data_IF_346497693106
#
_entry.id   IF_346497693106
#
_cell.length_a   1.000
_cell.length_b   1.000
_cell.length_c   1.000
_cell.angle_alpha   90.00
_cell.angle_beta   90.00
_cell.angle_gamma   90.00
#
_symmetry.space_group_name_H-M   'P 1'
#
loop_
_entity.id
_entity.type
_entity.pdbx_description
1 polymer ?
#
# COMPACT_ATOMS: atom_id res chain seq x y z
N UNK A 1 11.57 3.45 -15.43
CA UNK A 1 10.89 3.35 -16.86
C UNK A 1 10.71 1.77 -16.83
N UNK A 2 9.76 1.02 -16.49
CA UNK A 2 9.28 -0.32 -16.93
C UNK A 2 9.86 -0.48 -18.33
N UNK A 3 11.15 -1.71 -18.10
CA UNK A 3 11.71 -1.96 -19.61
C UNK A 3 11.17 -3.35 -19.50
N UNK A 4 9.80 -3.34 -20.70
CA UNK A 4 9.08 -4.88 -20.69
C UNK A 4 10.07 -5.64 -21.49
N UNK A 5 11.11 -4.89 -22.28
CA UNK A 5 11.73 -5.59 -22.85
C UNK A 5 13.34 -6.36 -22.60
N UNK A 6 13.63 -5.92 -21.12
CA UNK A 6 14.73 -6.69 -20.48
C UNK A 6 14.65 -8.16 -20.68
N UNK A 7 15.68 -8.21 -20.46
CA UNK A 7 15.85 -9.87 -20.24
C UNK A 7 14.69 -10.71 -21.07
N UNK A 8 14.54 -10.38 -22.78
CA UNK A 8 13.81 -10.94 -23.07
C UNK A 8 14.62 -11.94 -24.18
N UNK A 9 14.45 -13.46 -24.26
CA UNK A 9 15.09 -14.46 -25.21
C UNK A 9 14.56 -13.76 -26.60
N UNK A 10 15.92 -14.08 -27.46
CA UNK A 10 15.58 -13.95 -28.96
C UNK A 10 16.73 -15.29 -29.64
N UNK A 11 15.48 -15.69 -30.40
CA UNK A 11 16.54 -16.66 -31.33
C UNK A 11 16.05 -16.60 -32.81
N UNK A 12 17.46 -16.95 -33.33
CA UNK A 12 17.31 -16.55 -34.97
C UNK A 12 16.60 -17.69 -35.06
N UNK A 13 16.55 -18.00 -36.76
CA UNK A 13 15.92 -19.32 -37.30
C UNK A 13 16.84 -18.85 -39.09
N UNK A 14 16.66 -19.99 -39.47
CA UNK A 14 17.14 -20.09 -41.15
C UNK A 14 16.00 -20.90 -41.57
N UNK A 15 15.73 -20.41 -42.69
CA UNK A 15 14.59 -21.00 -43.76
C UNK A 15 13.89 -22.68 -43.42
N UNK A 16 14.67 -23.28 -43.14
CA UNK A 16 14.01 -24.68 -42.97
C UNK A 16 13.92 -24.91 -41.11
N UNK A 17 13.91 -23.61 -40.77
CA UNK A 17 13.18 -23.55 -39.16
C UNK A 17 14.52 -23.58 -37.87
N UNK A 18 15.77 -24.44 -38.59
CA UNK A 18 16.86 -24.57 -37.97
C UNK A 18 17.74 -23.52 -37.06
N UNK A 19 17.39 -23.60 -35.38
CA UNK A 19 18.35 -22.32 -34.60
C UNK A 19 19.27 -22.04 -35.21
N UNK A 20 19.95 -21.05 -35.49
CA UNK A 20 20.98 -20.67 -35.70
C UNK A 20 21.73 -19.56 -34.76
N UNK A 21 21.42 -18.93 -34.36
CA UNK A 21 21.90 -18.11 -32.57
C UNK A 21 20.68 -17.92 -31.81
N UNK A 22 20.90 -17.78 -29.96
CA UNK A 22 20.05 -17.62 -29.40
C UNK A 22 20.66 -16.59 -28.02
N UNK A 23 19.90 -15.54 -27.52
CA UNK A 23 20.29 -14.71 -26.44
C UNK A 23 19.19 -13.48 -25.78
N UNK A 24 19.79 -13.12 -24.95
CA UNK A 24 19.06 -12.49 -23.66
C UNK A 24 19.32 -10.69 -24.10
N UNK A 25 18.27 -10.14 -24.25
CA UNK A 25 18.24 -8.98 -24.11
C UNK A 25 19.10 -8.28 -23.03
N UNK A 26 19.63 -7.44 -23.00
CA UNK A 26 20.04 -6.30 -21.98
C UNK A 26 19.27 -5.93 -21.15
N UNK A 27 19.54 -5.43 -19.35
CA UNK A 27 18.96 -4.68 -19.05
C UNK A 27 18.11 -3.17 -19.31
N UNK A 28 18.95 -2.95 -20.46
CA UNK A 28 18.18 -1.70 -21.53
C UNK A 28 17.08 -2.16 -22.24
N UNK A 29 16.80 -3.31 -22.51
CA UNK A 29 15.96 -3.93 -23.78
C UNK A 29 16.61 -4.00 -25.13
N UNK A 30 17.87 -3.48 -25.23
CA UNK A 30 18.01 -3.51 -26.59
C UNK A 30 19.67 -5.20 -27.12
N UNK A 31 19.30 -6.11 -27.85
CA UNK A 31 20.09 -7.17 -28.42
C UNK A 31 20.53 -6.72 -29.59
N UNK A 32 22.04 -6.91 -29.56
CA UNK A 32 22.73 -6.51 -30.66
C UNK A 32 23.32 -7.88 -31.22
N UNK A 33 22.85 -8.52 -32.41
CA UNK A 33 23.80 -9.44 -32.95
C UNK A 33 25.37 -8.73 -33.39
N UNK A 34 26.27 -8.79 -33.30
CA UNK A 34 27.10 -8.72 -33.71
C UNK A 34 28.01 -9.34 -34.96
N UNK A 35 27.32 -10.13 -35.31
CA UNK A 35 27.67 -11.18 -36.35
C UNK A 35 26.19 -11.72 -36.81
N UNK A 36 25.35 -11.26 -37.89
CA UNK A 36 24.27 -11.89 -38.09
C UNK A 36 25.01 -13.01 -39.72
N UNK A 37 24.45 -14.39 -39.33
CA UNK A 37 24.74 -15.09 -40.04
C UNK A 37 23.74 -15.11 -41.42
N UNK A 38 24.44 -15.13 -42.73
CA UNK A 38 23.59 -14.69 -44.12
C UNK A 38 22.12 -15.50 -44.39
N UNK A 39 21.90 -17.00 -43.61
CA UNK A 39 21.01 -17.89 -43.20
C UNK A 39 20.00 -17.16 -42.19
N UNK A 40 20.59 -16.14 -41.87
CA UNK A 40 19.15 -15.63 -40.73
C UNK A 40 18.04 -15.08 -41.64
N UNK A 41 17.00 -15.67 -41.46
CA UNK A 41 15.58 -15.40 -42.26
C UNK A 41 14.62 -15.24 -41.68
N UNK A 42 14.84 -15.28 -40.59
CA UNK A 42 13.27 -15.56 -38.98
C UNK A 42 13.88 -15.02 -37.83
N UNK A 43 13.16 -14.07 -36.91
CA UNK A 43 13.70 -13.97 -35.55
C UNK A 43 12.20 -14.26 -34.94
N UNK A 44 12.63 -14.84 -34.06
CA UNK A 44 11.03 -14.50 -33.02
C UNK A 44 11.98 -13.83 -31.71
N UNK A 45 10.80 -13.53 -30.88
CA UNK A 45 10.88 -13.02 -29.30
C UNK A 45 10.01 -13.26 -28.44
N UNK A 46 10.34 -13.99 -27.08
CA UNK A 46 9.34 -14.67 -26.39
C UNK A 46 8.89 -13.50 -25.22
N UNK A 47 7.79 -13.10 -25.64
CA UNK A 47 7.59 -11.69 -25.04
C UNK A 47 7.09 -12.79 -23.35
N UNK A 48 7.66 -11.67 -22.24
CA UNK A 48 7.30 -12.19 -21.00
C UNK A 48 6.11 -11.65 -20.54
N UNK A 49 5.40 -12.49 -19.63
CA UNK A 49 3.98 -12.31 -19.59
C UNK A 49 4.02 -11.18 -19.05
N UNK A 50 2.81 -10.48 -19.12
CA UNK A 50 2.75 -8.69 -18.63
C UNK A 50 2.72 -8.93 -17.31
N UNK A 51 2.83 -10.19 -16.14
CA UNK A 51 2.84 -10.82 -14.90
C UNK A 51 4.01 -11.41 -14.83
N UNK A 52 5.56 -10.59 -14.37
CA UNK A 52 6.43 -11.92 -14.43
C UNK A 52 6.97 -11.55 -12.68
N UNK A 53 6.62 -12.81 -11.99
CA UNK A 53 6.94 -13.04 -10.71
C UNK A 53 8.64 -13.31 -10.83
N UNK A 54 9.34 -11.85 -10.68
CA UNK A 54 10.87 -12.37 -10.78
C UNK A 54 11.74 -12.97 -9.03
N UNK A 55 12.70 -13.44 -9.13
CA UNK A 55 13.44 -13.67 -8.04
C UNK A 55 14.29 -12.66 -7.65
N UNK A 56 14.94 -12.07 -6.82
CA UNK A 56 15.51 -10.81 -5.97
C UNK A 56 16.87 -11.46 -6.35
N UNK A 57 17.55 -11.20 -7.40
CA UNK A 57 19.12 -11.14 -7.79
C UNK A 57 19.65 -9.65 -7.33
N UNK A 58 20.62 -10.20 -6.78
CA UNK A 58 21.85 -9.13 -6.60
C UNK A 58 22.10 -8.86 -7.86
N UNK A 59 22.35 -7.84 -8.11
CA UNK A 59 23.12 -7.13 -9.48
C UNK A 59 23.86 -5.81 -8.47
N UNK A 60 24.99 -6.26 -8.65
CA UNK A 60 25.87 -5.25 -8.53
C UNK A 60 26.04 -4.84 -6.62
N UNK A 61 25.73 -3.71 -6.00
CA UNK A 61 25.36 -3.26 -4.88
C UNK A 61 24.23 -3.05 -4.56
N UNK A 62 23.07 -3.46 -5.29
CA UNK A 62 21.39 -3.04 -5.38
C UNK A 62 20.68 -4.69 -5.88
N UNK A 63 19.80 -5.45 -4.83
CA UNK A 63 18.76 -5.94 -5.35
C UNK A 63 17.95 -5.58 -6.13
N UNK A 64 17.96 -6.49 -7.54
CA UNK A 64 16.86 -6.34 -8.59
C UNK A 64 15.74 -7.57 -8.62
N UNK A 65 14.58 -7.08 -9.32
CA UNK A 65 13.43 -7.96 -9.29
C UNK A 65 13.43 -8.31 -7.77
N UNK A 66 11.81 -8.99 -7.89
CA UNK A 66 11.29 -9.63 -6.43
C UNK A 66 10.60 -8.57 -5.60
N UNK A 67 10.10 -8.12 -4.63
CA UNK A 67 9.61 -7.06 -4.01
C UNK A 67 10.64 -6.67 -3.28
N UNK A 68 10.82 -5.27 -3.77
CA UNK A 68 11.93 -4.35 -3.14
C UNK A 68 11.38 -3.08 -2.25
N UNK A 69 11.14 -3.06 -1.03
CA UNK A 69 10.79 -2.09 -0.01
C UNK A 69 11.94 -0.87 -0.27
N UNK A 70 11.67 0.02 -0.82
CA UNK A 70 12.13 1.50 -0.87
C UNK A 70 12.60 1.97 0.46
N UNK A 71 13.55 2.80 0.45
CA UNK A 71 13.89 3.38 1.98
C UNK A 71 12.63 4.73 2.24
N UNK A 72 12.44 4.90 1.32
CA UNK A 72 11.33 5.98 1.49
C UNK A 72 10.04 6.22 1.56
N UNK A 73 9.23 4.31 1.45
CA UNK A 73 8.32 4.31 1.42
C UNK A 73 8.66 3.73 3.13
N UNK A 74 9.91 2.91 3.50
CA UNK A 74 10.12 2.42 4.93
C UNK A 74 9.57 3.42 6.22
N UNK A 75 10.35 4.93 5.51
CA UNK A 75 10.25 5.83 6.47
C UNK A 75 8.79 6.18 6.35
N UNK A 76 8.39 6.73 5.24
CA UNK A 76 6.79 7.45 5.76
C UNK A 76 5.84 6.11 6.57
N UNK A 77 6.33 4.57 6.16
CA UNK A 77 4.88 3.68 6.78
C UNK A 77 5.37 4.00 8.08
N UNK A 78 7.13 4.20 8.33
CA UNK A 78 7.43 3.59 9.98
C UNK A 78 6.37 5.62 10.40
N UNK A 79 6.47 6.45 10.19
CA UNK A 79 6.38 7.74 10.50
C UNK A 79 4.87 7.71 11.02
N UNK A 80 3.99 7.12 9.66
CA UNK A 80 3.01 7.24 9.95
C UNK A 80 2.00 6.04 10.91
N UNK A 81 2.80 4.92 11.27
CA UNK A 81 2.26 3.76 12.22
C UNK A 81 2.46 4.60 13.55
N UNK A 82 4.12 5.44 14.11
CA UNK A 82 3.85 5.25 15.03
C UNK A 82 3.24 6.78 15.26
N UNK A 83 3.12 7.72 14.54
CA UNK A 83 2.34 8.70 14.76
C UNK A 83 0.82 8.16 15.09
N UNK A 84 0.30 7.29 14.54
CA UNK A 84 -1.02 7.00 14.12
C UNK A 84 -1.35 5.71 15.25
N UNK A 85 -0.37 5.35 16.02
CA UNK A 85 -0.26 3.84 16.66
C UNK A 85 -0.33 4.94 17.90
N UNK A 86 0.38 6.04 18.21
CA UNK A 86 0.08 6.95 19.26
C UNK A 86 -0.94 7.10 19.18
N UNK A 87 -2.01 7.79 19.00
CA UNK A 87 -3.03 8.50 18.86
C UNK A 87 -3.70 7.25 19.04
N UNK A 88 -3.77 5.97 18.52
CA UNK A 88 -5.04 4.79 19.24
C UNK A 88 -4.84 4.64 20.18
N UNK A 89 -3.48 4.25 20.82
CA UNK A 89 -3.05 3.84 22.02
C UNK A 89 -4.49 4.65 23.41
N UNK A 90 -3.91 6.04 23.31
CA UNK A 90 -4.37 7.16 23.68
C UNK A 90 -6.22 6.97 23.79
N UNK A 91 -6.71 6.58 22.46
CA UNK A 91 -8.27 6.19 22.38
C UNK A 91 -8.63 4.90 23.14
N UNK A 92 -7.32 4.35 22.63
CA UNK A 92 -8.04 3.06 23.85
C UNK A 92 -7.32 3.10 25.20
N UNK A 93 -6.79 3.69 25.62
CA UNK A 93 -6.85 3.84 26.95
C UNK A 93 -7.78 4.71 27.73
N UNK A 94 -8.29 5.91 26.99
CA UNK A 94 -9.27 6.67 27.76
C UNK A 94 -10.47 5.94 27.30
N UNK A 95 -11.07 4.76 26.39
CA UNK A 95 -11.74 3.74 26.09
C UNK A 95 -12.16 2.68 27.30
N UNK A 96 -11.13 2.43 27.70
CA UNK A 96 -10.89 1.36 29.29
C UNK A 96 -11.44 2.40 30.55
N UNK A 97 -10.85 3.23 30.49
CA UNK A 97 -11.18 4.16 31.71
C UNK A 97 -12.54 4.66 31.91
N UNK A 98 -13.44 5.02 30.74
CA UNK A 98 -14.87 5.04 30.59
C UNK A 98 -15.20 4.22 31.11
N UNK A 99 -15.40 3.16 31.52
CA UNK A 99 -16.02 2.01 32.18
C UNK A 99 -15.99 2.01 33.43
N UNK A 100 -17.00 2.31 33.97
CA UNK A 100 -17.36 2.46 35.77
C UNK A 100 -16.68 1.34 36.38
N UNK A 101 -16.12 2.04 36.99
CA UNK A 101 -15.03 0.96 38.56
C UNK A 101 -16.34 0.31 38.88
N UNK A 102 -17.31 0.61 39.01
CA UNK A 102 -18.10 -0.93 39.67
C UNK A 102 -18.51 -2.17 38.88
N UNK A 103 -18.49 -1.96 37.38
CA UNK A 103 -17.86 -3.04 36.13
C UNK A 103 -16.97 -3.89 36.81
N UNK A 104 -15.81 -3.13 37.25
CA UNK A 104 -14.57 -4.06 37.28
C UNK A 104 -14.74 -4.81 38.96
N UNK A 105 -15.23 -3.94 39.85
CA UNK A 105 -15.46 -4.56 41.15
C UNK A 105 -16.33 -5.61 40.96
N UNK A 106 -17.52 -5.42 40.52
CA UNK A 106 -18.75 -6.30 39.93
C UNK A 106 -18.29 -8.01 40.07
N UNK A 107 -17.27 -7.86 38.57
CA UNK A 107 -16.87 -8.76 37.63
C UNK A 107 -15.50 -9.60 38.61
N UNK A 108 -15.29 -8.86 39.50
CA UNK A 108 -14.10 -9.62 40.62
C UNK A 108 -14.93 -9.99 41.43
N UNK A 109 -15.86 -9.28 41.97
CA UNK A 109 -16.58 -9.89 43.38
C UNK A 109 -17.79 -11.28 43.07
N UNK A 110 -17.59 -11.50 41.53
CA UNK A 110 -18.30 -12.59 40.70
C UNK A 110 -16.83 -13.45 40.50
N UNK A 111 -15.93 -13.73 40.99
CA UNK A 111 -14.40 -14.66 40.99
C UNK A 111 -14.00 -14.41 39.62
N UNK A 112 -14.19 -13.83 38.14
CA UNK A 112 -13.54 -13.14 37.23
C UNK A 112 -12.00 -12.97 37.41
N UNK A 113 -11.07 -13.57 36.83
CA UNK A 113 -9.89 -13.27 36.63
C UNK A 113 -9.89 -11.67 35.30
N UNK A 114 -8.69 -11.69 35.59
CA UNK A 114 -8.45 -9.94 34.70
C UNK A 114 -8.73 -10.09 33.76
N UNK A 115 -7.75 -10.83 32.81
CA UNK A 115 -8.09 -11.60 31.68
C UNK A 115 -9.64 -11.50 31.05
N UNK A 116 -10.56 -12.38 31.85
CA UNK A 116 -11.86 -12.51 31.83
C UNK A 116 -12.93 -11.18 31.91
N UNK A 117 -12.50 -10.40 33.25
CA UNK A 117 -13.53 -9.29 33.28
C UNK A 117 -12.79 -8.41 32.06
N UNK A 118 -11.47 -8.07 31.26
CA UNK A 118 -11.55 -7.54 30.16
C UNK A 118 -11.95 -8.21 29.15
N UNK A 119 -11.84 -9.15 28.46
CA UNK A 119 -12.82 -9.59 27.50
C UNK A 119 -14.18 -9.66 26.95
N UNK A 120 -14.64 -9.79 28.62
CA UNK A 120 -16.54 -10.01 28.96
C UNK A 120 -17.20 -8.90 28.96
N UNK A 121 -16.60 -8.20 29.98
CA UNK A 121 -17.53 -7.24 30.35
C UNK A 121 -16.78 -5.73 29.85
N UNK A 122 -15.19 -5.03 30.12
CA UNK A 122 -15.57 -4.13 29.91
C UNK A 122 -14.56 -3.90 28.31
N UNK A 123 -14.16 -4.80 27.88
CA UNK A 123 -13.98 -4.32 26.03
C UNK A 123 -15.12 -4.53 25.33
N UNK A 124 -15.86 -4.75 25.66
CA UNK A 124 -17.71 -4.96 24.66
C UNK A 124 -18.01 -3.23 25.04
N UNK A 125 -17.86 -2.75 26.62
CA UNK A 125 -18.46 -1.43 26.58
C UNK A 125 -17.74 -0.68 26.10
N UNK A 126 -16.50 -0.51 26.76
CA UNK A 126 -15.09 0.08 25.91
C UNK A 126 -15.08 0.26 24.48
N UNK A 127 -15.16 -0.26 23.65
CA UNK A 127 -15.05 -0.54 22.34
C UNK A 127 -16.39 0.75 21.84
N UNK A 128 -17.44 0.43 22.69
CA UNK A 128 -18.76 1.24 21.66
C UNK A 128 -18.07 2.72 22.42
N UNK A 129 -17.22 3.12 23.06
CA UNK A 129 -16.91 4.49 23.36
C UNK A 129 -15.84 4.65 22.42
N UNK A 130 -14.57 3.91 22.08
CA UNK A 130 -13.79 4.02 21.42
C UNK A 130 -14.29 3.94 19.84
N UNK A 131 -15.38 3.64 19.41
CA UNK A 131 -15.54 3.88 18.36
C UNK A 131 -15.33 5.09 17.53
N UNK A 132 -16.45 6.18 18.13
CA UNK A 132 -16.65 7.23 17.17
C UNK A 132 -14.84 8.11 16.79
N UNK A 133 -13.71 8.03 17.99
CA UNK A 133 -12.33 9.01 17.85
C UNK A 133 -12.01 7.81 17.19
N UNK A 134 -12.19 7.07 16.61
CA UNK A 134 -11.49 5.86 15.85
C UNK A 134 -11.94 6.01 14.70
N UNK A 135 -13.14 7.11 14.30
CA UNK A 135 -13.34 7.01 12.61
C UNK A 135 -12.37 8.74 12.59
N UNK A 136 -12.45 9.34 13.04
CA UNK A 136 -11.54 10.61 13.30
C UNK A 136 -10.40 10.25 12.45
N UNK A 137 -9.59 9.19 13.62
CA UNK A 137 -8.11 8.81 13.25
C UNK A 137 -8.23 7.86 11.65
N UNK A 138 -8.66 6.97 11.32
CA UNK A 138 -8.63 6.75 10.09
C UNK A 138 -8.85 7.93 8.77
N UNK A 139 -9.77 9.09 8.94
CA UNK A 139 -9.79 9.72 8.35
C UNK A 139 -8.57 10.75 8.20
N UNK A 140 -8.51 10.85 9.63
CA UNK A 140 -6.46 11.97 9.18
C UNK A 140 -5.50 10.93 8.67
N UNK A 141 -5.67 9.30 8.98
CA UNK A 141 -4.25 8.88 8.22
C UNK A 141 -4.97 8.32 6.82
N UNK A 142 -5.64 9.10 6.25
CA UNK A 142 -6.31 9.16 5.09
C UNK A 142 -5.50 10.41 4.12
N UNK A 143 -5.78 11.39 4.95
CA UNK A 143 -5.29 12.18 4.48
C UNK A 143 -3.37 13.15 4.70
N UNK A 144 -2.91 12.28 6.08
CA UNK A 144 -1.48 12.20 6.51
C UNK A 144 -0.83 11.66 5.82
N UNK A 145 -1.31 10.31 4.73
CA UNK A 145 -0.35 9.92 4.13
C UNK A 145 -0.03 10.65 2.53
N UNK A 146 -0.61 11.60 2.20
CA UNK A 146 -0.05 12.28 1.38
C UNK A 146 1.00 13.36 1.81
N UNK A 147 1.44 13.45 3.06
CA UNK A 147 2.29 14.21 3.34
C UNK A 147 3.95 13.09 2.82
N UNK A 148 3.36 12.31 2.49
CA UNK A 148 5.04 11.52 1.97
C UNK A 148 5.84 11.91 0.57
N UNK A 149 5.25 13.29 0.24
CA UNK A 149 6.29 14.32 -0.97
C UNK A 149 7.57 14.66 0.23
N UNK A 150 7.22 14.85 1.24
CA UNK A 150 7.95 15.07 2.66
C UNK A 150 9.57 14.38 2.28
N UNK A 151 9.11 13.01 2.19
CA UNK A 151 10.36 12.27 2.13
C UNK A 151 10.61 11.55 0.70
N UNK A 152 9.92 11.95 -0.48
CA UNK A 152 10.07 11.73 -1.75
C UNK A 152 9.33 10.64 -2.22
N UNK A 153 8.44 10.00 -1.20
CA UNK A 153 7.89 8.79 -2.16
C UNK A 153 6.60 9.56 -2.84
N UNK A 154 6.79 8.75 -4.11
CA UNK A 154 5.53 8.84 -5.42
C UNK A 154 4.09 8.73 -5.28
N UNK A 155 3.34 9.28 -4.14
CA UNK A 155 1.88 8.77 -4.01
C UNK A 155 1.51 9.64 -4.96
N UNK A 156 -0.18 9.74 -4.57
CA UNK A 156 -1.24 10.10 -5.31
C UNK A 156 -0.84 11.65 -5.72
N UNK A 157 -0.62 12.40 -4.42
CA UNK A 157 -0.26 13.83 -4.40
C UNK A 157 1.13 14.21 -5.12
N UNK A 158 2.17 13.83 -5.24
CA UNK A 158 3.45 13.46 -5.59
C UNK A 158 3.32 13.45 -7.53
N UNK A 159 2.88 12.02 -7.84
CA UNK A 159 2.51 12.05 -8.86
C UNK A 159 1.50 13.14 -9.66
N UNK A 160 0.49 13.70 -8.95
CA UNK A 160 -0.20 14.66 -9.67
C UNK A 160 0.16 15.55 -10.12
N UNK A 161 1.68 16.22 -8.98
CA UNK A 161 2.08 17.34 -9.05
C UNK A 161 2.85 17.30 -10.52
N UNK A 162 3.75 16.15 -10.67
CA UNK A 162 4.12 15.56 -11.86
C UNK A 162 3.58 16.27 -13.02
N UNK A 163 2.14 15.14 -13.05
CA UNK A 163 1.18 15.49 -14.24
C UNK A 163 0.66 17.27 -14.82
N UNK A 164 0.80 17.50 -13.39
CA UNK A 164 0.18 19.29 -13.27
C UNK A 164 1.74 19.68 -14.05
N UNK A 165 2.84 19.49 -13.56
CA UNK A 165 4.05 20.80 -14.29
C UNK A 165 4.00 19.83 -15.28
N UNK A 166 4.05 18.92 -15.92
CA UNK A 166 3.70 18.08 -17.55
C UNK A 166 2.70 19.14 -18.46
N UNK A 167 1.61 19.52 -17.93
CA UNK A 167 0.58 19.73 -18.85
C UNK A 167 -0.04 21.13 -18.81
N UNK A 168 0.43 21.70 -17.75
CA UNK A 168 -0.13 23.25 -17.07
C UNK A 168 -1.53 23.16 -16.71
N UNK A 169 -2.01 22.04 -16.30
CA UNK A 169 -3.03 21.68 -16.27
C UNK A 169 -3.65 21.75 -14.60
N UNK A 170 -3.40 23.08 -13.92
CA UNK A 170 -2.92 23.09 -12.78
C UNK A 170 -4.78 22.57 -12.42
N UNK A 171 -5.89 23.73 -12.29
CA UNK A 171 -6.76 23.27 -12.20
C UNK A 171 -7.35 21.59 -12.15
N UNK A 172 -6.97 21.32 -13.23
CA UNK A 172 -8.09 20.11 -13.31
C UNK A 172 -7.02 18.39 -12.82
N UNK A 173 -5.57 18.91 -12.63
CA UNK A 173 -4.78 18.26 -11.40
C UNK A 173 -5.24 18.39 -10.19
N UNK A 174 -5.68 19.08 -9.07
CA UNK A 174 -5.64 19.50 -8.14
C UNK A 174 -7.62 19.11 -8.00
N UNK A 175 -8.35 19.73 -8.62
CA UNK A 175 -9.58 18.93 -8.76
C UNK A 175 -9.57 17.59 -8.52
N UNK A 176 -8.56 16.73 -9.51
CA UNK A 176 -8.59 15.30 -9.59
C UNK A 176 -8.08 14.72 -8.18
N UNK A 177 -7.35 15.57 -7.62
CA UNK A 177 -6.56 14.93 -6.01
C UNK A 177 -7.58 14.99 -5.53
N UNK A 178 -8.24 16.06 -4.47
CA UNK A 178 -9.34 16.43 -4.09
C UNK A 178 -10.54 15.53 -4.30
N UNK A 179 -10.93 15.64 -5.49
CA UNK A 179 -12.13 14.33 -5.88
C UNK A 179 -11.64 12.83 -5.03
N UNK A 180 -10.21 12.44 -5.70
CA UNK A 180 -9.86 11.11 -4.69
C UNK A 180 -9.68 11.27 -3.47
N UNK A 181 -9.36 12.09 -2.74
CA UNK A 181 -9.47 12.15 -0.95
C UNK A 181 -10.27 12.35 -0.86
N UNK A 182 -11.66 13.14 -1.26
CA UNK A 182 -12.94 13.19 -0.76
C UNK A 182 -13.63 11.59 -1.26
N UNK A 183 -13.50 11.12 -1.90
CA UNK A 183 -13.98 9.67 -2.38
C UNK A 183 -13.69 9.12 -1.36
N UNK A 184 -12.04 8.92 -0.70
CA UNK A 184 -12.09 7.77 -0.20
C UNK A 184 -12.05 8.17 1.02
N UNK A 185 -12.65 9.10 1.92
CA UNK A 185 -12.78 9.83 3.09
C UNK A 185 -14.41 9.78 3.43
N UNK A 186 -15.12 9.76 2.06
CA UNK A 186 -16.54 9.49 2.07
C UNK A 186 -16.98 7.61 2.16
N UNK A 187 -16.38 7.27 1.59
CA UNK A 187 -15.91 5.36 1.59
C UNK A 187 -15.68 5.49 3.43
N UNK A 188 -14.93 6.12 3.50
CA UNK A 188 -14.40 5.49 5.39
C UNK A 188 -15.57 6.45 6.07
N UNK A 189 -15.79 6.95 5.49
CA UNK A 189 -16.93 7.65 6.81
C UNK A 189 -17.91 6.67 6.44
N UNK A 190 -18.83 5.98 5.44
CA UNK A 190 -19.67 5.48 5.00
C UNK A 190 -19.54 4.10 5.98
N UNK A 191 -18.57 3.62 5.84
CA UNK A 191 -18.14 2.37 6.57
C UNK A 191 -17.98 2.87 8.16
N UNK A 192 -17.69 3.62 8.64
CA UNK A 192 -17.16 3.84 10.12
C UNK A 192 -18.97 3.99 10.42
N UNK A 193 -19.81 5.01 10.15
CA UNK A 193 -20.98 5.17 10.00
C UNK A 193 -22.00 4.18 10.32
N UNK A 194 -21.96 3.15 9.02
CA UNK A 194 -22.67 2.24 9.69
C UNK A 194 -21.99 1.40 10.40
N UNK A 195 -20.97 1.33 10.90
CA UNK A 195 -20.19 0.32 12.04
C UNK A 195 -20.30 1.14 13.68
N UNK A 196 -20.70 2.43 13.47
CA UNK A 196 -20.87 2.96 14.59
C UNK A 196 -22.69 2.91 15.08
N UNK A 197 -23.24 2.89 13.91
CA UNK A 197 -24.88 2.22 13.67
C UNK A 197 -25.10 0.84 14.22
N UNK A 198 -24.09 0.38 14.45
CA UNK A 198 -24.38 -1.26 15.08
C UNK A 198 -23.77 -1.63 15.99
N UNK A 199 -22.65 -0.80 16.30
CA UNK A 199 -22.47 -0.84 18.22
C UNK A 199 -23.09 0.41 18.70
N UNK A 200 -23.33 1.52 18.17
CA UNK A 200 -24.18 2.56 19.05
C UNK A 200 -24.90 2.08 19.81
N UNK A 201 -25.35 2.25 21.65
CA UNK A 201 -26.49 2.25 22.54
C UNK A 201 -27.82 2.53 22.07
N UNK A 202 -28.66 1.84 21.74
CA UNK A 202 -29.58 2.77 22.21
C UNK A 202 -30.05 3.34 23.79
N UNK A 203 -29.85 3.91 23.86
CA UNK A 203 -29.92 4.96 24.99
C UNK A 203 -31.85 5.31 24.96
N UNK A 204 -32.10 4.85 26.32
CA UNK A 204 -33.53 4.47 26.59
C UNK A 204 -33.99 5.71 27.43
#
# INVERSE_FOLDING_TARGET
VDRTLAYVSIVLFDADGQELAAGMTEGDGTFRFTDLPAEATTLTWDTPAPIAISEPERQGFNFRGGLSLTPEFAALLLALVVYTGAFIAEIVRAGINAVNKGQWEASRALGLGTGATLRMVVLPQALRVMIPPLTSQYLNLVKNSSLAIAVGYPDLFNVSRTIVNQTGAEVQGILLVMATYLTFSLITSLFMNWYNKRVALVER
#
